data_IF_829555634688
#
_entry.id   IF_829555634688
#
_cell.length_a   1.000
_cell.length_b   1.000
_cell.length_c   1.000
_cell.angle_alpha   90.00
_cell.angle_beta   90.00
_cell.angle_gamma   90.00
#
_symmetry.space_group_name_H-M   'P 1'
#
loop_
_entity.id
_entity.type
_entity.pdbx_description
1 polymer ?
#
# COMPACT_ATOMS: atom_id res chain seq x y z
N UNK A 1 15.52 2.83 -10.51
CA UNK A 1 16.83 2.07 -10.81
C UNK A 1 17.04 1.98 -12.90
N UNK A 2 18.26 2.49 -13.09
CA UNK A 2 18.47 2.50 -14.19
C UNK A 2 18.21 0.99 -15.27
N UNK A 3 17.91 1.32 -16.62
CA UNK A 3 18.02 0.06 -17.13
C UNK A 3 18.89 -0.38 -18.42
N UNK A 4 19.35 -1.18 -18.79
CA UNK A 4 20.39 -1.75 -19.97
C UNK A 4 20.03 -2.21 -20.79
N UNK A 5 19.87 -2.00 -22.08
CA UNK A 5 19.69 -3.10 -23.33
C UNK A 5 20.87 -3.52 -23.09
N UNK A 6 20.86 -5.16 -23.36
CA UNK A 6 22.10 -6.26 -23.38
C UNK A 6 22.05 -6.98 -25.32
N UNK A 7 22.91 -7.14 -25.89
CA UNK A 7 22.75 -8.17 -26.34
C UNK A 7 23.91 -9.19 -26.77
N UNK A 8 23.16 -10.48 -26.75
CA UNK A 8 23.61 -11.39 -26.45
C UNK A 8 23.66 -12.52 -26.69
N UNK A 9 24.32 -14.03 -26.70
CA UNK A 9 23.63 -15.10 -27.50
C UNK A 9 23.30 -15.54 -26.24
N UNK A 10 22.28 -16.93 -26.26
CA UNK A 10 21.64 -17.49 -25.53
C UNK A 10 23.06 -18.81 -25.10
N UNK A 11 23.28 -19.35 -24.27
CA UNK A 11 24.63 -19.92 -24.06
C UNK A 11 23.62 -21.66 -24.71
N UNK A 12 22.90 -21.53 -24.56
CA UNK A 12 22.41 -23.31 -24.07
C UNK A 12 21.73 -23.38 -26.30
N UNK A 13 21.23 -21.87 -26.83
CA UNK A 13 20.27 -22.27 -27.86
C UNK A 13 21.14 -21.90 -29.17
N UNK A 14 22.24 -20.98 -28.66
CA UNK A 14 22.93 -20.00 -30.34
C UNK A 14 22.07 -19.10 -30.10
N UNK A 15 20.81 -18.79 -29.88
CA UNK A 15 20.14 -17.36 -30.59
C UNK A 15 20.81 -15.96 -30.21
N UNK A 16 20.55 -15.43 -30.68
CA UNK A 16 20.96 -13.96 -30.74
C UNK A 16 19.30 -13.25 -29.18
N UNK A 17 19.57 -12.67 -28.26
CA UNK A 17 19.08 -12.54 -27.76
C UNK A 17 19.10 -10.86 -26.98
N UNK A 18 17.90 -10.29 -27.33
CA UNK A 18 18.39 -8.69 -26.87
C UNK A 18 17.33 -8.54 -25.67
N UNK A 19 17.59 -8.41 -24.57
CA UNK A 19 17.16 -8.09 -23.11
C UNK A 19 17.18 -7.01 -22.73
N UNK A 20 16.39 -6.08 -21.92
CA UNK A 20 16.73 -5.02 -21.13
C UNK A 20 16.91 -5.63 -19.68
N UNK A 21 17.39 -5.25 -18.73
CA UNK A 21 18.05 -5.45 -17.39
C UNK A 21 18.16 -4.33 -16.42
N UNK A 22 16.94 -3.83 -15.25
CA UNK A 22 17.06 -3.39 -14.58
C UNK A 22 18.27 -3.34 -13.69
N UNK A 23 19.33 -2.46 -13.35
CA UNK A 23 20.13 -2.85 -12.42
C UNK A 23 20.75 -1.25 -11.76
N UNK A 24 21.93 -1.22 -10.85
CA UNK A 24 22.65 -0.10 -10.72
C UNK A 24 23.88 0.24 -11.63
N UNK A 25 24.29 -0.38 -11.67
CA UNK A 25 25.55 -0.19 -13.00
C UNK A 25 25.46 -1.46 -13.83
N UNK A 26 26.57 -1.11 -15.17
CA UNK A 26 26.63 -2.01 -15.81
C UNK A 26 26.65 -3.16 -15.77
N UNK A 27 27.62 -3.74 -14.85
CA UNK A 27 28.67 -4.55 -14.26
C UNK A 27 27.72 -5.74 -13.82
N UNK A 28 26.77 -5.02 -13.02
CA UNK A 28 25.43 -5.76 -12.05
C UNK A 28 24.66 -6.08 -13.61
N UNK A 29 24.43 -5.20 -14.59
CA UNK A 29 23.22 -6.10 -15.35
C UNK A 29 24.38 -6.89 -16.54
N UNK A 30 25.62 -6.89 -16.48
CA UNK A 30 25.95 -8.15 -17.20
C UNK A 30 25.76 -9.16 -16.50
N UNK A 31 26.01 -9.14 -15.32
CA UNK A 31 26.05 -10.49 -14.37
C UNK A 31 24.64 -10.63 -14.43
N UNK A 32 23.43 -10.29 -14.37
CA UNK A 32 22.25 -10.59 -14.31
C UNK A 32 21.96 -11.29 -15.66
N UNK A 33 22.67 -10.63 -16.92
CA UNK A 33 22.03 -11.37 -17.93
C UNK A 33 23.24 -12.93 -17.87
N UNK A 34 24.24 -12.95 -17.93
CA UNK A 34 25.16 -14.22 -17.64
C UNK A 34 24.58 -15.22 -16.52
N UNK A 35 23.87 -14.72 -16.05
CA UNK A 35 22.61 -15.58 -14.61
C UNK A 35 21.85 -16.20 -15.66
N UNK A 36 21.12 -15.43 -16.51
CA UNK A 36 20.31 -16.23 -17.28
C UNK A 36 20.54 -16.63 -19.00
N UNK A 37 21.90 -17.20 -18.49
CA UNK A 37 22.28 -17.85 -19.42
C UNK A 37 22.96 -17.09 -20.91
N UNK A 38 23.12 -15.74 -20.84
CA UNK A 38 23.20 -15.16 -21.88
C UNK A 38 24.90 -14.67 -22.18
N UNK A 39 25.59 -15.45 -23.14
CA UNK A 39 26.62 -15.20 -23.48
C UNK A 39 26.85 -13.23 -24.08
N UNK A 40 27.21 -12.54 -22.89
CA UNK A 40 26.80 -10.79 -23.28
C UNK A 40 28.19 -10.39 -24.61
N UNK A 41 27.81 -9.35 -25.40
CA UNK A 41 28.48 -8.83 -26.66
C UNK A 41 28.64 -7.39 -25.68
N UNK A 42 29.92 -7.31 -25.11
CA UNK A 42 30.18 -6.04 -24.07
C UNK A 42 30.11 -5.08 -24.92
N UNK A 43 30.40 -5.05 -26.05
CA UNK A 43 30.94 -3.96 -27.38
C UNK A 43 28.95 -3.02 -27.56
N UNK A 44 28.40 -3.86 -27.54
CA UNK A 44 26.72 -3.63 -27.55
C UNK A 44 25.81 -3.39 -26.19
N UNK A 45 26.18 -2.82 -25.31
CA UNK A 45 25.37 -2.25 -24.15
C UNK A 45 25.41 -0.87 -24.29
N UNK A 46 24.04 -0.82 -23.93
CA UNK A 46 23.44 0.69 -23.93
C UNK A 46 22.77 0.36 -22.42
N UNK A 47 22.77 1.95 -21.56
CA UNK A 47 22.54 2.44 -21.16
C UNK A 47 20.80 3.01 -21.77
N UNK A 48 19.80 2.48 -21.24
CA UNK A 48 18.28 3.50 -21.63
C UNK A 48 17.98 4.72 -20.47
N UNK A 49 18.63 5.46 -21.79
CA UNK A 49 18.04 7.03 -20.64
C UNK A 49 16.42 7.19 -20.26
N UNK A 50 16.80 7.58 -19.10
CA UNK A 50 15.19 7.48 -18.16
C UNK A 50 14.42 8.39 -18.13
N UNK A 51 13.10 8.20 -18.60
CA UNK A 51 12.06 8.92 -19.11
C UNK A 51 11.89 10.12 -18.33
N UNK A 52 11.61 11.65 -18.96
CA UNK A 52 11.41 12.63 -18.35
C UNK A 52 10.20 12.30 -17.14
N UNK A 53 9.71 12.85 -16.10
CA UNK A 53 8.67 13.14 -15.31
C UNK A 53 7.72 14.06 -15.76
N UNK A 54 6.38 12.86 -15.82
CA UNK A 54 5.39 13.22 -16.17
C UNK A 54 4.76 14.68 -15.53
N UNK A 55 3.68 15.10 -16.41
CA UNK A 55 3.41 16.87 -15.72
C UNK A 55 2.34 16.38 -14.66
N UNK A 56 1.75 15.45 -14.49
CA UNK A 56 0.73 14.67 -13.08
C UNK A 56 1.89 14.59 -12.43
N UNK A 57 3.69 13.83 -12.58
CA UNK A 57 4.05 13.89 -11.24
C UNK A 57 4.77 14.92 -10.91
N UNK A 58 4.95 15.93 -11.81
CA UNK A 58 5.88 17.32 -11.63
C UNK A 58 4.12 18.38 -10.59
N UNK A 59 3.38 18.47 -10.92
CA UNK A 59 2.32 18.86 -10.13
C UNK A 59 1.93 18.06 -8.75
N UNK A 60 1.73 17.18 -8.46
CA UNK A 60 2.08 16.19 -7.54
C UNK A 60 3.08 16.55 -6.82
N UNK A 61 4.75 16.29 -7.14
CA UNK A 61 5.52 16.80 -6.27
C UNK A 61 5.59 18.34 -5.77
N UNK A 62 4.92 19.51 -6.93
CA UNK A 62 4.47 20.99 -6.18
C UNK A 62 3.69 20.88 -5.50
N UNK A 63 2.34 20.47 -4.94
CA UNK A 63 1.36 20.34 -3.94
C UNK A 63 2.29 19.56 -2.92
N UNK A 64 3.24 18.90 -2.97
CA UNK A 64 4.00 18.56 -1.67
C UNK A 64 5.20 19.18 -1.21
N UNK A 65 4.82 20.21 -1.72
CA UNK A 65 6.37 22.00 -1.72
C UNK A 65 7.92 20.91 -2.00
N UNK A 66 7.64 19.96 -2.75
CA UNK A 66 8.95 19.41 -2.91
C UNK A 66 9.84 20.21 -4.50
N UNK A 67 10.84 20.89 -4.67
CA UNK A 67 11.69 21.19 -4.79
C UNK A 67 12.04 20.43 -5.69
N UNK A 68 12.64 20.67 -7.46
CA UNK A 68 13.13 19.92 -8.08
C UNK A 68 13.54 20.64 -9.75
N UNK A 69 14.37 19.89 -10.32
CA UNK A 69 14.67 20.44 -11.55
C UNK A 69 13.92 20.18 -12.64
N UNK A 70 13.82 21.12 -13.70
CA UNK A 70 12.46 21.46 -14.52
C UNK A 70 13.28 19.89 -15.81
N UNK A 71 14.04 19.50 -15.87
CA UNK A 71 14.28 18.01 -16.26
C UNK A 71 14.50 17.14 -15.80
N UNK A 72 13.89 16.71 -14.58
CA UNK A 72 13.86 15.61 -13.55
C UNK A 72 13.17 14.49 -14.32
N UNK A 73 14.05 13.32 -14.05
CA UNK A 73 13.46 11.79 -14.31
C UNK A 73 12.31 11.60 -13.99
N UNK A 74 11.35 10.59 -14.44
CA UNK A 74 10.59 9.96 -13.70
C UNK A 74 10.49 9.07 -12.66
N UNK A 75 11.62 8.97 -12.41
CA UNK A 75 12.38 7.83 -11.53
C UNK A 75 13.12 8.63 -10.16
N UNK A 76 13.67 9.92 -10.43
CA UNK A 76 13.61 10.40 -9.46
C UNK A 76 12.81 11.51 -8.87
N UNK A 77 11.98 11.73 -9.24
CA UNK A 77 10.19 12.80 -8.74
C UNK A 77 10.02 12.07 -7.81
N UNK A 78 9.83 10.90 -8.62
CA UNK A 78 9.03 9.43 -7.21
C UNK A 78 9.74 9.34 -6.52
N UNK A 79 11.15 9.01 -6.53
CA UNK A 79 11.48 9.09 -5.16
C UNK A 79 11.56 10.17 -4.12
N UNK A 80 11.91 11.55 -4.74
CA UNK A 80 11.57 12.45 -4.04
C UNK A 80 10.04 12.44 -3.29
N UNK A 81 9.08 12.38 -3.94
CA UNK A 81 7.68 11.58 -3.46
C UNK A 81 7.76 10.98 -2.19
N UNK A 82 8.32 9.76 -2.30
CA UNK A 82 8.48 8.98 -1.33
C UNK A 82 9.26 9.03 -0.39
N UNK A 83 9.95 10.09 -0.27
CA UNK A 83 10.66 10.40 0.81
C UNK A 83 10.06 11.61 1.48
N UNK A 84 9.41 12.31 0.69
CA UNK A 84 8.48 13.11 1.29
C UNK A 84 7.23 12.66 2.27
N UNK A 85 6.70 11.26 1.55
CA UNK A 85 5.61 11.07 2.21
C UNK A 85 6.13 10.26 3.86
N UNK A 86 7.14 9.62 3.59
CA UNK A 86 7.24 8.68 4.76
C UNK A 86 7.88 10.12 5.89
N UNK A 87 8.55 10.88 5.23
CA UNK A 87 9.07 12.63 6.44
C UNK A 87 7.77 12.23 7.18
N UNK A 88 6.32 12.47 6.72
CA UNK A 88 5.04 13.18 6.71
C UNK A 88 4.56 11.93 8.25
N UNK A 89 5.04 10.61 7.43
CA UNK A 89 4.71 9.44 8.35
C UNK A 89 5.41 9.19 9.65
N UNK A 90 6.38 9.56 9.27
CA UNK A 90 7.32 9.48 10.70
C UNK A 90 6.76 10.75 11.43
N UNK A 91 6.90 11.63 11.43
CA UNK A 91 6.17 12.73 12.16
C UNK A 91 4.70 12.45 12.84
N UNK A 92 4.15 11.49 12.27
CA UNK A 92 3.08 10.74 13.02
C UNK A 92 3.53 9.66 13.97
N UNK A 93 3.68 10.01 15.33
CA UNK A 93 4.00 8.69 16.14
C UNK A 93 2.96 8.08 15.77
N UNK A 94 3.32 6.67 15.05
CA UNK A 94 2.33 5.61 15.14
C UNK A 94 2.97 5.03 16.24
N UNK A 95 2.20 5.15 17.51
CA UNK A 95 2.43 4.55 18.35
C UNK A 95 1.33 3.23 18.61
N UNK A 96 2.04 2.34 18.22
CA UNK A 96 1.22 0.93 18.21
C UNK A 96 0.43 0.56 19.28
N UNK A 97 0.74 1.52 20.12
CA UNK A 97 -0.27 1.02 21.59
C UNK A 97 -1.43 1.18 21.71
N UNK A 98 -1.76 2.27 20.88
CA UNK A 98 -3.04 2.98 21.01
C UNK A 98 -4.33 2.73 20.35
N UNK A 99 -4.29 2.07 20.41
CA UNK A 99 -5.80 1.27 20.01
C UNK A 99 -5.67 -0.15 20.52
N UNK A 100 -4.65 -0.66 20.94
CA UNK A 100 -4.70 -1.90 21.76
C UNK A 100 -4.74 -1.76 23.13
N UNK A 101 -4.79 -0.77 23.60
CA UNK A 101 -5.14 0.02 24.65
C UNK A 101 -5.66 1.04 25.27
N UNK A 102 -6.22 1.64 24.29
CA UNK A 102 -7.07 2.89 24.04
C UNK A 102 -8.38 2.27 24.84
N UNK A 103 -8.83 3.22 25.87
CA UNK A 103 -10.48 3.23 26.13
C UNK A 103 -11.03 3.36 25.13
N UNK A 104 -12.51 2.52 25.15
CA UNK A 104 -13.35 2.84 23.77
C UNK A 104 -13.79 3.89 23.72
N UNK A 105 -14.08 5.06 24.29
CA UNK A 105 -13.88 6.84 24.50
C UNK A 105 -12.89 7.23 22.97
N UNK A 106 -11.86 6.86 23.47
CA UNK A 106 -10.84 7.45 22.79
C UNK A 106 -10.88 6.65 21.01
N UNK A 107 -10.90 5.71 21.06
CA UNK A 107 -11.18 4.96 19.86
C UNK A 107 -12.55 5.80 18.85
N UNK A 108 -13.88 5.72 19.74
CA UNK A 108 -15.06 6.50 19.16
C UNK A 108 -14.44 8.13 18.65
N UNK A 109 -13.87 8.54 19.81
CA UNK A 109 -13.36 10.12 19.28
C UNK A 109 -12.49 9.99 17.95
N UNK A 110 -11.14 9.66 18.04
CA UNK A 110 -10.55 9.28 16.82
C UNK A 110 -11.11 9.10 15.57
N UNK A 111 -12.15 7.80 15.27
CA UNK A 111 -12.54 7.20 14.48
C UNK A 111 -14.11 8.93 13.60
N UNK A 112 -14.45 8.95 14.78
CA UNK A 112 -15.77 10.23 14.57
C UNK A 112 -15.03 11.54 14.31
N UNK A 113 -14.15 12.50 14.99
CA UNK A 113 -13.94 13.73 14.88
C UNK A 113 -12.86 14.02 14.11
N UNK A 114 -11.70 13.02 13.92
CA UNK A 114 -10.68 13.61 13.43
C UNK A 114 -10.73 12.87 12.03
N UNK A 115 -11.24 11.79 11.61
CA UNK A 115 -11.43 11.17 10.07
C UNK A 115 -12.89 10.68 9.59
N UNK A 116 -13.71 11.74 10.10
CA UNK A 116 -15.35 11.55 9.62
C UNK A 116 -15.72 10.20 9.35
N UNK A 117 -15.07 9.57 9.79
CA UNK A 117 -15.61 8.21 9.64
C UNK A 117 -17.33 7.65 10.47
N UNK A 118 -18.00 7.06 9.64
CA UNK A 118 -18.88 5.94 10.02
C UNK A 118 -18.25 5.01 10.82
N UNK A 119 -18.31 4.39 11.40
CA UNK A 119 -17.64 3.48 12.58
C UNK A 119 -18.56 2.38 13.51
N UNK A 120 -18.26 1.27 13.01
CA UNK A 120 -18.82 -0.05 14.10
C UNK A 120 -18.07 -0.78 14.80
N UNK A 121 -18.12 -0.40 15.80
CA UNK A 121 -17.06 -0.70 17.07
C UNK A 121 -17.94 -2.31 17.78
N UNK A 122 -17.34 -3.54 17.92
CA UNK A 122 -17.86 -4.39 18.78
C UNK A 122 -16.83 -4.93 19.21
N UNK A 123 -17.15 -4.79 20.81
CA UNK A 123 -16.18 -5.14 21.81
C UNK A 123 -16.76 -6.59 22.30
N UNK A 124 -15.60 -7.45 22.55
CA UNK A 124 -16.31 -8.64 23.09
C UNK A 124 -15.20 -9.03 24.26
N UNK A 125 -15.90 -10.04 25.65
CA UNK A 125 -14.92 -10.10 26.44
C UNK A 125 -14.86 -12.03 25.96
N UNK A 126 -13.86 -12.23 25.69
CA UNK A 126 -13.52 -13.89 25.38
C UNK A 126 -13.88 -14.45 26.46
N UNK A 127 -13.67 -14.80 27.84
CA UNK A 127 -14.21 -14.97 28.51
C UNK A 127 -15.44 -14.81 29.65
N UNK A 128 -16.05 -13.79 28.89
CA UNK A 128 -17.61 -13.93 28.97
C UNK A 128 -18.75 -13.65 28.12
N UNK A 129 -18.34 -13.77 26.63
CA UNK A 129 -19.11 -13.61 25.18
C UNK A 129 -19.46 -15.36 25.17
N UNK A 130 -20.29 -14.90 25.38
CA UNK A 130 -21.14 -16.62 24.65
C UNK A 130 -21.68 -16.06 23.06
N UNK A 131 -20.89 -16.81 22.06
CA UNK A 131 -20.97 -16.42 20.54
C UNK A 131 -21.72 -17.52 20.21
N UNK A 132 -22.22 -18.07 20.99
CA UNK A 132 -23.54 -18.97 20.10
C UNK A 132 -25.14 -18.30 20.69
N UNK A 133 -25.01 -17.69 21.45
CA UNK A 133 -26.42 -16.94 22.14
C UNK A 133 -25.62 -15.69 21.87
N UNK A 134 -24.63 -14.93 21.77
CA UNK A 134 -24.45 -13.54 21.56
C UNK A 134 -24.42 -12.86 22.92
N UNK A 135 -24.58 -13.14 23.87
CA UNK A 135 -24.76 -12.73 25.27
C UNK A 135 -23.10 -12.48 25.38
N UNK A 136 -23.16 -10.74 25.86
CA UNK A 136 -21.95 -10.55 26.78
C UNK A 136 -21.33 -9.68 25.65
N UNK A 137 -21.69 -9.69 24.26
CA UNK A 137 -21.76 -8.71 23.15
C UNK A 137 -21.75 -6.86 23.18
N UNK A 138 -20.73 -5.96 23.50
CA UNK A 138 -21.14 -5.06 23.47
C UNK A 138 -20.66 -3.88 22.06
N UNK A 139 -21.93 -3.58 21.79
CA UNK A 139 -21.91 -2.88 20.36
C UNK A 139 -21.82 -1.48 20.69
N UNK A 140 -20.80 -0.83 20.08
CA UNK A 140 -20.69 0.90 20.16
C UNK A 140 -21.15 1.13 18.20
N UNK A 141 -22.29 1.87 18.70
CA UNK A 141 -22.23 2.77 17.09
C UNK A 141 -21.90 3.99 16.96
N UNK A 142 -21.18 4.27 15.79
CA UNK A 142 -20.94 6.01 15.72
C UNK A 142 -21.19 6.60 14.30
N UNK A 143 -21.86 7.01 14.23
CA UNK A 143 -22.32 7.50 12.55
C UNK A 143 -22.10 8.91 11.82
N UNK A 144 -21.17 9.60 11.12
CA UNK A 144 -21.82 10.95 10.62
C UNK A 144 -23.08 11.43 10.10
N UNK A 145 -23.04 12.39 9.58
CA UNK A 145 -24.29 13.21 9.82
C UNK A 145 -25.19 12.87 8.62
N UNK A 146 -24.25 11.56 7.72
CA UNK A 146 -24.73 11.09 6.21
C UNK A 146 -25.77 9.66 6.50
N UNK A 147 -25.57 9.04 7.45
CA UNK A 147 -25.83 7.60 7.72
C UNK A 147 -27.01 8.17 8.79
N UNK A 148 -28.11 7.25 8.65
CA UNK A 148 -29.24 7.71 9.87
C UNK A 148 -29.28 6.35 10.82
N UNK A 149 -29.85 6.50 12.31
CA UNK A 149 -29.54 5.19 13.09
C UNK A 149 -30.32 4.25 12.69
N UNK A 150 -31.73 4.37 11.67
CA UNK A 150 -32.07 3.26 10.85
C UNK A 150 -31.45 2.60 10.19
N UNK A 151 -30.57 2.93 9.16
CA UNK A 151 -29.99 2.07 8.16
C UNK A 151 -28.96 1.49 9.10
N UNK A 152 -28.06 2.27 9.97
CA UNK A 152 -26.95 1.75 10.88
C UNK A 152 -27.58 0.02 11.40
N UNK A 153 -28.85 0.45 12.02
CA UNK A 153 -29.75 -0.65 12.97
C UNK A 153 -29.65 -1.71 11.66
N UNK A 154 -29.96 -1.74 10.19
CA UNK A 154 -30.43 -2.44 9.38
C UNK A 154 -29.03 -3.21 8.90
N UNK A 155 -28.13 -2.67 8.80
CA UNK A 155 -26.59 -3.17 8.51
C UNK A 155 -26.20 -4.27 9.48
N UNK A 156 -26.36 -3.62 10.65
CA UNK A 156 -25.70 -4.68 11.84
C UNK A 156 -26.76 -5.61 12.20
N UNK A 157 -27.91 -5.64 11.67
CA UNK A 157 -28.43 -6.48 11.69
C UNK A 157 -28.70 -7.51 10.61
N UNK A 158 -28.07 -7.26 9.38
CA UNK A 158 -27.57 -8.12 8.27
C UNK A 158 -26.21 -8.40 8.48
N UNK A 159 -25.40 -7.65 9.22
CA UNK A 159 -24.13 -8.37 9.41
C UNK A 159 -24.13 -9.46 10.51
N UNK A 160 -25.04 -9.04 11.31
CA UNK A 160 -25.14 -10.68 12.42
C UNK A 160 -25.55 -11.45 11.83
N UNK A 161 -26.94 -11.33 10.64
CA UNK A 161 -27.33 -12.48 9.97
C UNK A 161 -26.19 -13.29 9.44
N UNK A 162 -25.67 -12.24 8.59
CA UNK A 162 -24.76 -13.29 7.88
C UNK A 162 -23.36 -13.88 8.53
N UNK A 163 -22.94 -13.13 9.52
CA UNK A 163 -21.74 -13.91 10.49
C UNK A 163 -22.42 -15.51 11.33
N UNK A 164 -23.65 -14.97 11.81
CA UNK A 164 -24.55 -16.54 12.36
C UNK A 164 -25.01 -17.45 10.90
N UNK A 165 -24.59 -17.33 10.35
CA UNK A 165 -25.04 -18.28 8.66
C UNK A 165 -23.94 -18.30 8.25
N UNK A 166 -22.66 -17.97 8.68
CA UNK A 166 -21.16 -18.30 8.30
C UNK A 166 -20.63 -18.87 9.38
N UNK A 167 -21.12 -19.23 10.35
CA UNK A 167 -20.76 -19.98 11.67
C UNK A 167 -21.67 -20.80 12.21
N UNK A 168 -23.08 -21.35 11.36
CA UNK A 168 -23.60 -22.50 10.62
C UNK A 168 -25.13 -22.11 12.37
N UNK A 169 -25.18 -21.08 13.05
CA UNK A 169 -25.87 -20.97 13.98
C UNK A 169 -27.34 -20.59 13.27
N UNK A 170 -27.54 -20.36 12.08
CA UNK A 170 -28.75 -19.97 11.56
C UNK A 170 -28.88 -20.88 10.12
N UNK A 171 -29.87 -21.52 9.47
CA UNK A 171 -30.12 -21.93 7.99
C UNK A 171 -30.48 -20.42 7.41
#
# INVERSE_FOLDING_TARGET
>A
MPRFEIVGIGRETGKKRVRVYAADNIEAAIAAASADGTIVEVDKIRQIPELPATDSQKQYAKSLEIDFPPNISKIEISRLIDAKLKEQDDEIPVNNDTLANATLSKIVEELLYNRDLSAILITFDKNKTDFENLNGLEIFTTYSDNITENQMKTFIIGLGYQCAKSLGLME
#
